data_IF_383799117195
#
_entry.id   IF_383799117195
#
_cell.length_a   1.000
_cell.length_b   1.000
_cell.length_c   1.000
_cell.angle_alpha   90.00
_cell.angle_beta   90.00
_cell.angle_gamma   90.00
#
_symmetry.space_group_name_H-M   'P 1'
#
loop_
_entity.id
_entity.type
_entity.pdbx_description
1 polymer ?
#
# COMPACT_ATOMS: atom_id res chain seq x y z
N UNK A 1 -19.53 0.29 -23.61
CA UNK A 1 -18.55 0.68 -24.23
C UNK A 1 -16.64 0.60 -23.56
N UNK A 2 -16.85 1.67 -22.75
CA UNK A 2 -15.11 1.39 -22.44
C UNK A 2 -15.13 0.02 -21.61
N UNK A 3 -15.87 -0.43 -20.77
CA UNK A 3 -15.42 -1.22 -20.18
C UNK A 3 -14.98 -2.88 -21.05
N UNK A 4 -15.97 -3.03 -22.12
CA UNK A 4 -15.65 -4.40 -23.30
C UNK A 4 -14.01 -3.52 -24.25
N UNK A 5 -13.76 -2.70 -24.21
CA UNK A 5 -12.58 -2.17 -24.49
C UNK A 5 -11.64 -2.13 -23.71
N UNK A 6 -11.35 -1.95 -22.60
CA UNK A 6 -10.67 -2.11 -21.23
C UNK A 6 -10.28 -4.13 -20.97
N UNK A 7 -11.91 -4.71 -21.34
CA UNK A 7 -11.46 -6.11 -21.02
C UNK A 7 -10.68 -6.88 -22.40
N UNK A 8 -10.80 -6.06 -23.49
CA UNK A 8 -10.15 -6.62 -24.63
C UNK A 8 -8.55 -6.57 -24.66
N UNK A 9 -8.30 -5.25 -23.94
CA UNK A 9 -6.63 -4.80 -23.76
C UNK A 9 -6.28 -5.33 -22.83
N UNK A 10 -6.32 -5.80 -21.68
CA UNK A 10 -5.92 -6.14 -20.71
C UNK A 10 -6.67 -6.93 -19.93
N UNK A 11 -8.12 -7.84 -20.04
CA UNK A 11 -8.54 -8.71 -19.48
C UNK A 11 -7.97 -9.80 -19.01
N UNK A 12 -6.00 -10.53 -19.68
CA UNK A 12 -5.53 -11.22 -19.98
C UNK A 12 -4.49 -11.50 -18.71
N UNK A 13 -4.55 -10.15 -18.18
CA UNK A 13 -3.90 -9.49 -17.10
C UNK A 13 -4.36 -9.63 -15.52
N UNK A 14 -5.56 -9.77 -15.62
CA UNK A 14 -6.40 -9.41 -14.45
C UNK A 14 -6.12 -10.29 -13.38
N UNK A 15 -5.90 -12.31 -13.76
CA UNK A 15 -5.90 -13.05 -12.82
C UNK A 15 -4.44 -13.56 -13.08
N UNK A 16 -3.64 -13.14 -13.35
CA UNK A 16 -2.23 -13.26 -13.54
C UNK A 16 -1.80 -13.32 -11.95
N UNK A 17 -0.49 -14.53 -11.91
CA UNK A 17 -0.34 -14.06 -10.44
C UNK A 17 1.04 -12.58 -10.41
N UNK A 18 1.03 -12.49 -8.61
CA UNK A 18 1.28 -11.47 -9.14
C UNK A 18 3.16 -11.35 -8.99
N UNK A 19 3.72 -10.77 -10.21
CA UNK A 19 5.26 -11.16 -10.20
C UNK A 19 5.84 -10.65 -9.10
N UNK A 20 6.99 -11.71 -8.88
CA UNK A 20 7.79 -11.57 -7.65
C UNK A 20 9.09 -11.33 -8.03
N UNK A 21 9.57 -10.70 -8.20
CA UNK A 21 11.58 -10.00 -8.73
C UNK A 21 12.21 -11.37 -8.21
N UNK A 22 13.15 -12.35 -8.85
CA UNK A 22 14.22 -13.03 -8.28
C UNK A 22 15.89 -12.34 -8.00
N UNK A 23 15.71 -11.77 -8.56
CA UNK A 23 16.76 -10.57 -8.00
C UNK A 23 16.31 -9.30 -7.12
N UNK A 24 15.53 -9.06 -7.28
CA UNK A 24 15.37 -7.50 -5.76
C UNK A 24 14.39 -8.35 -5.20
N UNK A 25 14.86 -8.56 -3.84
CA UNK A 25 13.61 -8.95 -2.47
C UNK A 25 12.92 -7.64 -2.39
N UNK A 26 11.81 -7.67 -2.02
CA UNK A 26 10.59 -6.83 -1.67
C UNK A 26 10.90 -5.97 -0.47
N UNK A 27 11.35 -4.30 -0.58
CA UNK A 27 11.74 -3.97 0.59
C UNK A 27 11.10 -4.39 2.28
N UNK A 28 11.54 -5.00 3.02
CA UNK A 28 10.77 -4.78 4.24
C UNK A 28 9.81 -3.64 4.75
N UNK A 29 8.99 -4.14 5.79
CA UNK A 29 7.81 -2.86 5.76
C UNK A 29 8.31 -1.72 6.92
N UNK A 30 9.39 -2.15 7.95
CA UNK A 30 10.18 -0.95 8.74
C UNK A 30 10.78 -0.25 7.95
N UNK A 31 11.61 -0.65 6.53
CA UNK A 31 12.26 -0.25 5.90
C UNK A 31 11.54 0.85 4.99
N UNK A 32 10.24 0.04 4.39
CA UNK A 32 9.07 1.34 3.48
C UNK A 32 8.77 2.61 3.96
N UNK A 33 8.27 2.52 5.49
CA UNK A 33 8.09 3.39 6.66
C UNK A 33 9.09 4.68 6.48
N UNK A 34 10.18 4.43 6.29
CA UNK A 34 10.99 5.80 6.30
C UNK A 34 10.65 6.36 5.09
N UNK A 35 10.02 6.16 3.54
CA UNK A 35 9.75 7.30 2.88
C UNK A 35 8.77 8.30 3.56
N UNK A 36 7.94 7.82 4.75
CA UNK A 36 7.36 8.86 4.65
C UNK A 36 8.16 9.89 6.02
N UNK A 37 9.65 9.75 6.52
CA UNK A 37 10.23 10.50 7.66
C UNK A 37 9.83 11.62 7.33
N UNK A 38 9.59 12.37 5.99
CA UNK A 38 9.07 14.00 5.67
C UNK A 38 8.38 14.38 6.83
N UNK A 39 7.21 13.60 6.57
CA UNK A 39 5.79 14.09 7.12
C UNK A 39 6.25 13.98 9.27
N UNK A 40 7.00 13.64 9.72
CA UNK A 40 7.13 13.25 11.15
C UNK A 40 7.69 14.85 11.96
N UNK A 41 7.70 15.94 10.99
CA UNK A 41 8.24 17.59 11.11
C UNK A 41 7.30 17.79 11.40
N UNK A 42 5.58 17.12 10.62
CA UNK A 42 4.49 18.04 10.95
C UNK A 42 3.82 18.37 11.80
N UNK A 43 3.18 18.85 12.60
CA UNK A 43 2.78 19.72 13.70
C UNK A 43 1.20 18.45 13.40
N UNK A 44 0.96 17.99 14.59
CA UNK A 44 -0.19 16.66 14.63
C UNK A 44 0.07 14.88 13.47
N UNK A 45 1.43 14.95 13.07
CA UNK A 45 1.62 13.67 12.66
C UNK A 45 1.26 12.93 13.81
N UNK A 46 2.19 12.68 15.19
CA UNK A 46 1.54 12.00 15.79
C UNK A 46 0.28 11.77 16.48
N UNK A 47 -0.46 13.07 16.42
CA UNK A 47 -1.93 12.47 17.02
C UNK A 47 -2.44 11.44 15.33
N UNK A 48 -2.23 12.03 14.71
CA UNK A 48 -3.14 11.14 13.46
C UNK A 48 -2.26 9.43 13.32
N UNK A 49 -1.00 9.36 14.23
CA UNK A 49 -0.59 8.15 14.36
C UNK A 49 -1.29 7.67 15.19
N UNK A 50 -1.81 8.40 16.64
CA UNK A 50 -2.51 7.91 17.85
C UNK A 50 -3.93 7.27 17.12
N UNK A 51 -4.13 8.22 16.28
CA UNK A 51 -5.80 7.75 16.16
C UNK A 51 -6.01 6.70 14.83
N UNK A 52 -5.04 6.55 14.39
CA UNK A 52 -4.92 5.59 13.16
C UNK A 52 -4.42 3.98 14.05
N UNK A 53 -3.72 3.97 15.00
CA UNK A 53 -3.35 2.86 15.99
C UNK A 53 -4.42 2.48 16.42
N UNK A 54 -5.63 3.77 17.61
CA UNK A 54 -6.86 2.97 18.13
C UNK A 54 -8.19 2.68 16.86
N UNK A 55 -8.15 3.16 15.93
CA UNK A 55 -8.83 2.46 14.62
C UNK A 55 -8.48 0.95 14.27
N UNK A 56 -7.07 0.82 14.30
CA UNK A 56 -6.87 -0.22 13.69
C UNK A 56 -7.00 -1.58 15.05
N UNK A 57 -6.47 -1.60 16.26
CA UNK A 57 -7.48 -2.08 17.45
C UNK A 57 -8.09 -2.30 17.61
N UNK A 58 -9.42 -1.53 17.36
CA UNK A 58 -10.88 -1.60 17.12
C UNK A 58 -11.48 -2.61 16.10
N UNK A 59 -10.53 -2.39 14.75
CA UNK A 59 -11.09 -3.57 13.86
C UNK A 59 -10.16 -4.68 13.96
N UNK A 60 -9.63 -5.32 14.99
CA UNK A 60 -8.67 -6.78 15.18
C UNK A 60 -8.94 -7.44 16.15
N UNK A 61 -10.16 -6.94 17.10
CA UNK A 61 -10.60 -7.03 18.61
C UNK A 61 -12.04 -7.84 17.96
#
# INVERSE_FOLDING_TARGET
MKEAEVQSRYGDILHMPRPISKAHPPMPREKRAAQFAPFAALTGHAEALAETAHKTERQHS
#
